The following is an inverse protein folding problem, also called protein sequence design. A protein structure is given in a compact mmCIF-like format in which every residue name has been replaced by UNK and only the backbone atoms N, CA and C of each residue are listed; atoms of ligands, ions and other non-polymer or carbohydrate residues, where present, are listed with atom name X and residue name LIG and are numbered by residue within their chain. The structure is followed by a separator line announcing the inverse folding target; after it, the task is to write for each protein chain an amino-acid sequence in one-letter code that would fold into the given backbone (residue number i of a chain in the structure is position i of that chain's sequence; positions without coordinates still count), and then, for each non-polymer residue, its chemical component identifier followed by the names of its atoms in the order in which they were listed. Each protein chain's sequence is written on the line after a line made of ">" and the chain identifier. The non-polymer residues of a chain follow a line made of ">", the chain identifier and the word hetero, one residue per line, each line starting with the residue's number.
data_IF_475236696757
#
_entry.id   IF_475236696757
#
_cell.length_a   1.000
_cell.length_b   1.000
_cell.length_c   1.000
_cell.angle_alpha   90.00
_cell.angle_beta   90.00
_cell.angle_gamma   90.00
#
_symmetry.space_group_name_H-M   'P 1'
#
loop_
_entity.id
_entity.type
_entity.pdbx_description
1 polymer ?
#
# COMPACT_ATOMS: atom_id res chain seq x y z
N UNK A 1 -2.37 -1.42 10.20
CA UNK A 1 -1.09 -0.53 10.43
C UNK A 1 -1.56 0.63 11.56
N UNK A 2 -1.81 0.74 12.51
CA UNK A 2 -2.02 2.50 13.40
C UNK A 2 -0.69 2.52 13.44
N UNK A 3 -0.45 3.44 11.91
CA UNK A 3 0.49 5.03 12.40
C UNK A 3 -0.19 5.47 13.29
N UNK A 4 0.85 5.32 14.79
CA UNK A 4 0.69 6.93 16.09
C UNK A 4 0.60 7.90 15.50
N UNK A 5 -0.20 8.43 15.03
CA UNK A 5 0.22 9.75 14.57
C UNK A 5 0.41 10.52 15.76
N UNK A 6 1.78 11.01 16.12
CA UNK A 6 2.17 11.60 17.46
C UNK A 6 2.10 12.91 17.36
N UNK A 7 0.55 13.34 17.95
CA UNK A 7 0.04 14.58 17.42
C UNK A 7 0.99 15.30 19.08
N UNK A 8 2.26 16.16 18.64
CA UNK A 8 3.30 16.71 19.58
C UNK A 8 2.27 17.86 19.46
N UNK A 9 1.71 18.37 21.02
CA UNK A 9 0.96 19.47 21.47
C UNK A 9 -0.18 19.36 22.22
N UNK A 10 -0.19 18.73 23.04
CA UNK A 10 -1.22 19.21 24.44
C UNK A 10 -0.63 18.34 25.47
N UNK A 11 0.03 19.13 26.42
CA UNK A 11 0.46 18.66 27.84
C UNK A 11 -0.91 18.53 28.73
N UNK A 12 -1.25 17.51 28.87
CA UNK A 12 -2.29 17.30 29.93
C UNK A 12 -1.41 16.51 31.18
N UNK A 13 -1.72 16.53 32.08
CA UNK A 13 -1.05 16.72 33.66
C UNK A 13 -1.36 14.74 33.69
N UNK A 14 -0.51 14.41 34.27
CA UNK A 14 0.01 12.42 34.52
C UNK A 14 -1.53 11.98 35.71
N UNK A 15 -2.16 10.96 34.71
CA UNK A 15 -2.59 9.75 35.36
C UNK A 15 -2.15 8.41 34.87
N UNK A 16 -1.83 8.01 35.74
CA UNK A 16 -0.70 6.78 35.46
C UNK A 16 -2.27 5.60 35.51
N UNK A 17 -2.56 5.41 34.06
CA UNK A 17 -3.50 4.56 34.01
C UNK A 17 -2.77 3.72 32.78
N UNK A 18 -1.78 2.36 33.12
CA UNK A 18 -1.68 1.76 31.85
C UNK A 18 -2.95 1.08 31.55
N UNK A 19 -3.58 2.00 30.55
CA UNK A 19 -4.58 0.86 29.67
C UNK A 19 -3.89 0.32 28.17
N UNK A 20 -3.49 -0.71 28.86
CA UNK A 20 -3.22 -1.84 27.15
C UNK A 20 -4.66 -2.03 26.51
N UNK A 21 -4.49 -1.24 25.77
CA UNK A 21 -5.24 -1.26 25.13
C UNK A 21 -4.67 -2.54 23.76
N UNK A 22 -4.98 -3.65 24.86
CA UNK A 22 -4.70 -4.66 23.25
C UNK A 22 -5.77 -4.73 22.01
N UNK A 23 -5.46 -3.98 21.03
CA UNK A 23 -6.67 -3.71 19.99
C UNK A 23 -5.87 -4.80 19.00
N UNK A 24 -6.54 -5.76 19.33
CA UNK A 24 -6.10 -6.99 18.22
C UNK A 24 -6.54 -5.97 16.60
N UNK A 25 -5.31 -6.07 16.52
CA UNK A 25 -5.19 -5.31 15.09
C UNK A 25 -5.20 -6.67 13.70
N UNK A 26 -6.22 -6.95 13.13
CA UNK A 26 -6.74 -7.63 11.83
C UNK A 26 -5.79 -6.62 11.03
N UNK A 27 -5.40 -7.28 9.88
CA UNK A 27 -4.60 -6.58 9.25
C UNK A 27 -5.24 -5.52 8.43
N UNK A 28 -5.44 -4.57 8.83
CA UNK A 28 -6.43 -3.37 8.14
C UNK A 28 -5.26 -2.37 6.92
N UNK A 29 -5.76 -3.14 6.01
CA UNK A 29 -5.63 -1.83 4.73
C UNK A 29 -5.45 0.03 5.49
N UNK A 30 -4.48 0.04 5.54
CA UNK A 30 -4.02 2.05 5.72
C UNK A 30 -5.48 2.83 4.25
N UNK A 31 -6.86 3.13 5.04
CA UNK A 31 -7.60 3.51 4.46
C UNK A 31 -6.88 4.85 3.60
N UNK A 32 -7.27 4.84 2.25
CA UNK A 32 -7.02 6.11 1.16
C UNK A 32 -7.68 6.95 1.48
N UNK A 33 -7.11 8.05 1.75
CA UNK A 33 -8.04 9.32 1.98
C UNK A 33 -8.99 9.70 0.69
N UNK A 34 -8.69 9.47 -0.71
CA UNK A 34 -10.13 9.29 -1.85
C UNK A 34 -10.90 8.21 -1.25
N UNK A 35 -10.95 7.23 -0.46
CA UNK A 35 -11.90 6.13 -0.06
C UNK A 35 -12.99 6.77 0.70
N UNK A 36 -12.02 7.58 1.75
CA UNK A 36 -12.53 8.67 3.25
C UNK A 36 -13.98 10.00 2.02
N UNK A 37 -12.96 10.49 1.14
CA UNK A 37 -13.91 11.32 0.64
C UNK A 37 -14.61 11.20 -0.10
N UNK A 38 -15.08 9.92 -1.42
CA UNK A 38 -15.91 9.67 -1.97
C UNK A 38 -17.38 8.57 -0.81
N UNK A 39 -16.62 7.94 0.29
CA UNK A 39 -17.82 8.08 1.30
C UNK A 39 -18.47 8.90 2.01
N UNK A 40 -18.04 9.88 1.98
CA UNK A 40 -18.24 10.77 2.31
C UNK A 40 -17.91 11.41 3.87
N UNK A 41 -17.03 10.74 4.06
CA UNK A 41 -15.78 11.20 5.22
C UNK A 41 -14.99 12.17 4.63
N UNK A 42 -15.12 13.88 5.07
CA UNK A 42 -14.75 14.88 4.63
C UNK A 42 -13.25 15.04 6.00
N UNK A 43 -13.29 14.60 7.15
CA UNK A 43 -12.50 14.92 8.02
C UNK A 43 -11.27 14.69 7.57
N UNK A 44 -11.19 13.30 6.79
CA UNK A 44 -9.88 13.23 6.49
C UNK A 44 -8.86 14.45 5.62
N UNK A 45 -9.95 15.34 5.82
CA UNK A 45 -9.20 16.85 4.82
C UNK A 45 -8.81 17.56 5.70
N UNK A 46 -9.23 17.62 6.61
CA UNK A 46 -8.39 18.35 8.19
C UNK A 46 -7.23 17.98 8.42
N UNK A 47 -6.86 16.66 8.24
CA UNK A 47 -5.78 16.19 7.78
C UNK A 47 -4.34 16.71 7.48
N UNK A 48 -4.47 17.10 5.90
CA UNK A 48 -4.44 17.60 4.91
C UNK A 48 -3.94 19.20 5.04
N UNK A 49 -5.41 19.74 6.21
CA UNK A 49 -5.07 21.19 6.05
C UNK A 49 -4.43 21.49 7.66
N UNK A 50 -3.92 20.50 8.50
CA UNK A 50 -2.95 20.61 9.21
C UNK A 50 -1.62 20.57 9.41
N UNK A 51 -0.74 21.44 10.23
CA UNK A 51 0.45 21.43 10.16
C UNK A 51 1.40 20.05 10.35
N UNK A 52 1.19 19.25 9.37
CA UNK A 52 2.15 17.86 9.32
C UNK A 52 2.96 17.63 8.31
N UNK A 53 3.48 17.01 8.36
CA UNK A 53 4.38 16.44 6.58
C UNK A 53 3.71 15.37 6.43
N UNK A 54 2.87 15.65 5.35
CA UNK A 54 2.45 14.87 4.09
C UNK A 54 3.63 14.44 2.89
N UNK A 55 3.74 13.30 2.98
CA UNK A 55 3.97 12.38 1.96
C UNK A 55 3.54 11.22 0.67
N UNK A 56 3.47 11.53 -0.30
CA UNK A 56 3.16 10.65 -1.27
C UNK A 56 3.47 8.90 -0.68
N UNK A 57 2.52 8.28 -0.88
CA UNK A 57 2.39 6.81 -0.91
C UNK A 57 2.60 6.38 -1.92
N UNK A 58 3.85 5.66 -1.97
CA UNK A 58 4.52 4.52 -2.62
C UNK A 58 3.47 3.81 -3.01
N UNK A 59 3.25 3.15 -4.50
CA UNK A 59 1.96 2.90 -5.10
C UNK A 59 2.78 1.22 -5.89
N UNK A 60 2.67 0.71 -5.79
CA UNK A 60 2.91 -1.17 -6.96
C UNK A 60 2.14 -1.87 -6.99
N UNK A 61 1.86 -2.85 -7.50
CA UNK A 61 1.06 -4.11 -8.05
C UNK A 61 1.42 -5.69 -8.00
N UNK A 62 1.49 -6.62 -7.60
CA UNK A 62 1.06 -6.63 -6.30
C UNK A 62 1.64 -6.62 -4.92
N UNK A 63 1.11 -6.27 -3.61
CA UNK A 63 1.63 -6.10 -2.57
C UNK A 63 2.29 -7.63 -2.20
N UNK A 64 3.43 -7.97 -2.08
CA UNK A 64 4.75 -9.28 -1.84
C UNK A 64 5.14 -9.08 -0.25
N UNK A 65 4.46 -10.59 0.06
CA UNK A 65 5.10 -11.08 1.12
C UNK A 65 6.19 -12.05 1.31
N UNK A 66 6.60 -11.69 2.15
CA UNK A 66 8.37 -12.84 1.65
C UNK A 66 8.62 -12.92 3.43
N UNK A 67 9.58 -13.92 3.72
CA UNK A 67 10.29 -14.70 4.68
C UNK A 67 10.32 -15.78 5.30
N UNK A 68 10.06 -16.09 6.84
CA UNK A 68 10.05 -17.36 7.18
C UNK A 68 8.69 -17.60 7.91
N UNK A 69 7.97 -18.60 7.44
CA UNK A 69 6.97 -19.32 8.26
C UNK A 69 6.92 -19.66 8.88
N UNK A 70 6.71 -19.06 10.30
CA UNK A 70 6.94 -19.04 11.47
C UNK A 70 6.15 -20.69 12.06
N UNK A 71 5.48 -21.49 11.62
CA UNK A 71 4.89 -22.28 11.69
C UNK A 71 5.46 -23.55 10.90
N UNK A 72 6.48 -23.42 9.67
CA UNK A 72 7.29 -24.12 9.21
C UNK A 72 8.51 -24.68 9.19
N UNK A 73 8.88 -23.09 9.48
CA UNK A 73 10.32 -22.80 9.30
C UNK A 73 10.95 -22.51 8.08
N UNK A 74 10.12 -22.79 7.45
CA UNK A 74 10.67 -22.53 5.63
C UNK A 74 9.98 -21.26 4.92
N UNK A 75 11.06 -20.68 4.00
CA UNK A 75 10.77 -19.84 3.44
C UNK A 75 9.83 -19.70 2.52
N UNK A 76 8.65 -18.09 2.56
CA UNK A 76 7.81 -18.54 1.43
C UNK A 76 7.65 -17.13 0.97
N UNK A 77 6.80 -16.84 0.11
CA UNK A 77 6.72 -15.66 -0.51
C UNK A 77 5.11 -15.76 -0.91
N UNK A 78 3.99 -14.84 -1.13
CA UNK A 78 3.00 -14.67 -1.34
C UNK A 78 2.16 -13.29 -1.31
N UNK A 79 1.30 -13.10 -1.48
CA UNK A 79 0.31 -11.68 -1.29
C UNK A 79 -0.56 -12.13 0.23
N UNK A 80 -0.83 -10.52 0.47
CA UNK A 80 -2.13 -10.65 1.74
C UNK A 80 -2.61 -11.66 2.30
N UNK A 81 -2.68 -12.41 0.53
CA UNK A 81 -3.73 -13.81 1.08
C UNK A 81 -2.32 -14.80 2.20
N UNK A 82 -1.71 -14.78 2.58
CA UNK A 82 -0.70 -15.39 3.36
C UNK A 82 -1.43 -15.37 4.57
N UNK A 83 -2.07 -13.98 5.21
CA UNK A 83 -2.69 -13.75 6.34
C UNK A 83 -4.41 -14.46 6.28
N UNK A 84 -4.80 -14.53 5.52
CA UNK A 84 -6.39 -15.02 5.33
C UNK A 84 -6.77 -16.39 6.46
N UNK A 85 -7.55 -16.00 7.32
CA UNK A 85 -8.16 -17.15 8.17
C UNK A 85 -8.63 -18.54 7.60
N UNK A 86 -9.30 -18.01 6.51
CA UNK A 86 -9.96 -19.70 5.58
C UNK A 86 -9.28 -19.62 4.55
N UNK A 87 -8.80 -18.98 3.65
CA UNK A 87 -7.71 -19.06 2.46
C UNK A 87 -6.65 -19.24 2.45
N UNK A 88 -6.09 -19.78 3.16
CA UNK A 88 -4.22 -19.24 3.29
C UNK A 88 -3.62 -19.68 1.96
N UNK A 89 -2.86 -18.61 1.10
CA UNK A 89 -2.14 -19.08 0.41
C UNK A 89 -0.32 -18.45 0.71
N UNK A 90 0.23 -19.53 1.09
CA UNK A 90 1.64 -19.62 1.64
C UNK A 90 1.97 -20.53 0.36
N UNK A 91 3.50 -20.09 -0.33
CA UNK A 91 3.86 -20.68 -1.57
C UNK A 91 5.49 -20.75 -0.71
N UNK A 92 5.99 -22.17 -0.57
CA UNK A 92 7.15 -22.62 -0.29
C UNK A 92 7.91 -23.04 -1.40
N UNK A 93 7.15 -23.13 -2.31
CA UNK A 93 7.77 -24.02 -3.55
C UNK A 93 6.99 -23.35 -5.09
N UNK A 94 7.40 -24.05 -6.31
CA UNK A 94 6.38 -23.21 -7.42
C UNK A 94 5.63 -24.16 -7.58
N UNK A 95 5.50 -25.30 -6.86
CA UNK A 95 4.23 -26.22 -7.15
C UNK A 95 2.95 -25.46 -6.70
N UNK A 96 3.15 -24.65 -5.08
CA UNK A 96 2.39 -24.35 -4.43
C UNK A 96 1.93 -22.65 -5.10
N UNK A 97 3.02 -22.05 -5.85
CA UNK A 97 2.08 -21.12 -6.64
C UNK A 97 1.27 -21.29 -7.36
N UNK A 98 1.55 -22.45 -8.51
CA UNK A 98 0.75 -22.90 -9.53
C UNK A 98 -0.30 -23.38 -9.09
N UNK A 99 -0.69 -23.83 -7.79
CA UNK A 99 -1.79 -24.43 -7.30
C UNK A 99 -2.58 -23.34 -6.52
N UNK A 100 -2.28 -22.21 -5.75
CA UNK A 100 -2.10 -20.99 -5.46
C UNK A 100 -3.14 -19.91 -6.50
N UNK A 101 -1.80 -19.14 -7.45
CA UNK A 101 -1.86 -18.00 -8.26
C UNK A 101 -2.35 -18.88 -9.51
N UNK A 102 -2.59 -17.65 -10.21
CA UNK A 102 -2.63 -17.93 -12.06
C UNK A 102 -2.16 -16.27 -12.77
N UNK A 103 -1.56 -16.52 -13.67
CA UNK A 103 -1.42 -14.91 -14.32
C UNK A 103 -0.46 -14.50 -13.84
N UNK A 104 -0.27 -13.24 -13.99
CA UNK A 104 0.56 -12.21 -14.07
C UNK A 104 0.81 -12.57 -12.28
N UNK A 105 0.30 -12.61 -11.37
CA UNK A 105 0.61 -12.59 -9.83
C UNK A 105 1.51 -14.17 -9.89
N UNK A 106 1.27 -15.28 -10.52
CA UNK A 106 1.77 -16.28 -10.17
C UNK A 106 3.66 -16.00 -10.83
N UNK A 107 3.44 -15.19 -12.20
CA UNK A 107 4.86 -15.19 -12.64
C UNK A 107 5.66 -14.33 -11.43
N UNK A 108 5.04 -13.40 -10.89
CA UNK A 108 5.86 -12.36 -10.25
C UNK A 108 6.39 -12.90 -9.10
N UNK A 109 5.47 -14.25 -8.36
CA UNK A 109 5.78 -14.90 -6.86
C UNK A 109 6.84 -16.33 -7.19
N UNK A 110 7.00 -16.66 -8.50
CA UNK A 110 8.12 -17.58 -9.41
C UNK A 110 9.22 -16.49 -9.07
N UNK A 111 9.65 -15.55 -9.53
CA UNK A 111 10.37 -14.52 -9.69
C UNK A 111 10.87 -14.03 -8.37
N UNK A 112 9.70 -13.96 -7.25
CA UNK A 112 9.82 -13.71 -5.75
C UNK A 112 10.70 -14.75 -5.35
N UNK A 113 10.29 -15.92 -5.66
CA UNK A 113 10.63 -16.91 -5.11
C UNK A 113 12.00 -17.41 -5.17
N UNK A 114 12.69 -17.16 -6.43
CA UNK A 114 14.11 -17.14 -6.88
C UNK A 114 15.05 -16.54 -6.39
N UNK A 115 14.38 -14.83 -6.01
CA UNK A 115 15.28 -14.30 -6.01
C UNK A 115 15.32 -13.14 -4.71
N UNK A 116 14.39 -13.14 -4.42
CA UNK A 116 14.32 -12.43 -2.61
C UNK A 116 15.52 -12.83 -1.77
N UNK A 117 15.88 -12.67 -0.75
CA UNK A 117 16.92 -12.93 0.16
C UNK A 117 16.02 -13.78 1.21
N UNK A 118 16.68 -15.13 1.58
CA UNK A 118 16.29 -16.25 2.32
C UNK A 118 16.24 -15.04 3.70
N UNK A 119 15.01 -14.73 4.25
CA UNK A 119 15.22 -14.22 5.67
C UNK A 119 14.18 -14.89 7.08
N UNK A 120 14.49 -14.36 8.23
CA UNK A 120 13.66 -14.67 8.79
C UNK A 120 12.90 -14.03 9.61
N UNK A 121 12.94 -12.60 9.45
CA UNK A 121 11.53 -11.70 9.47
C UNK A 121 10.90 -11.71 8.09
N UNK A 122 9.69 -11.79 7.91
CA UNK A 122 8.55 -11.37 7.68
C UNK A 122 8.25 -9.92 7.10
N UNK A 123 8.69 -9.80 5.48
CA UNK A 123 8.87 -8.43 4.87
C UNK A 123 7.36 -8.42 3.79
N UNK A 124 7.00 -6.98 4.00
CA UNK A 124 6.19 -7.04 2.78
C UNK A 124 6.39 -5.96 2.51
N UNK A 125 5.88 -5.26 0.72
CA UNK A 125 6.25 -4.61 -0.16
C UNK A 125 5.99 -4.54 -1.57
N UNK A 126 5.77 -3.38 -2.48
CA UNK A 126 5.06 -3.45 -3.51
C UNK A 126 5.82 -3.80 -4.72
N UNK A 127 5.16 -4.83 -5.56
CA UNK A 127 6.57 -4.83 -6.92
C UNK A 127 6.12 -4.01 -7.61
N UNK A 128 7.15 -3.30 -7.89
CA UNK A 128 7.71 -2.08 -9.01
C UNK A 128 7.54 -2.89 -10.67
N UNK A 129 8.43 -3.78 -10.67
CA UNK A 129 8.59 -4.27 -11.92
C UNK A 129 9.82 -5.31 -11.67
N UNK A 130 9.85 -6.03 -13.54
CA UNK A 130 11.10 -7.01 -13.70
C UNK A 130 11.69 -6.02 -14.05
N UNK A 131 13.44 -6.40 -14.02
CA UNK A 131 14.88 -5.66 -14.33
C UNK A 131 14.40 -5.25 -15.78
N UNK A 132 15.49 -4.73 -16.45
CA UNK A 132 15.28 -4.75 -17.84
C UNK A 132 14.70 -3.28 -18.86
N UNK A 133 14.30 -2.02 -17.40
CA UNK A 133 13.90 -0.97 -18.32
C UNK A 133 14.59 0.09 -17.14
N UNK A 134 14.17 1.72 -17.55
CA UNK A 134 14.65 2.32 -16.54
C UNK A 134 13.28 3.37 -16.06
N UNK A 135 12.25 2.78 -16.61
CA UNK A 135 10.78 3.36 -16.50
C UNK A 135 9.67 2.23 -16.18
N UNK A 136 9.05 2.48 -15.66
CA UNK A 136 8.19 1.01 -14.77
C UNK A 136 6.81 2.40 -14.09
N UNK A 137 5.74 1.50 -14.82
CA UNK A 137 4.08 1.81 -14.34
C UNK A 137 3.08 1.33 -13.55
N UNK A 138 3.86 0.11 -12.48
CA UNK A 138 3.24 -1.22 -11.88
C UNK A 138 1.74 -0.59 -11.71
N UNK A 139 1.35 0.84 -11.08
CA UNK A 139 -0.07 1.04 -10.88
C UNK A 139 -0.71 2.23 -11.33
N UNK A 140 -0.75 3.45 -10.85
CA UNK A 140 -0.94 4.58 -10.65
C UNK A 140 0.33 5.73 -11.03
N UNK A 141 1.11 5.40 -10.15
CA UNK A 141 2.61 5.46 -10.12
C UNK A 141 3.89 5.74 -11.06
N UNK A 142 3.97 6.61 -11.81
CA UNK A 142 5.23 5.78 -12.93
C UNK A 142 6.79 6.45 -12.08
N UNK A 143 8.15 5.30 -11.92
CA UNK A 143 9.09 5.50 -11.75
C UNK A 143 9.97 5.53 -12.97
N UNK A 144 10.80 6.56 -12.27
CA UNK A 144 12.51 6.89 -13.28
C UNK A 144 13.24 6.27 -12.73
N UNK A 145 13.89 5.84 -13.18
CA UNK A 145 15.46 5.48 -13.17
C UNK A 145 16.72 5.91 -13.46
N UNK A 146 17.40 6.67 -13.27
CA UNK A 146 18.71 6.91 -13.84
C UNK A 146 19.51 6.35 -14.64
N UNK A 147 19.20 4.87 -14.41
CA UNK A 147 19.81 3.61 -15.65
C UNK A 147 19.05 2.71 -15.75
N UNK A 148 19.22 2.11 -16.89
CA UNK A 148 18.57 0.44 -16.79
C UNK A 148 18.58 0.07 -15.49
N UNK A 149 17.71 -0.94 -14.94
CA UNK A 149 17.69 -1.37 -13.83
C UNK A 149 18.28 -2.94 -14.57
N UNK A 150 19.60 -3.53 -14.08
CA UNK A 150 20.17 -4.73 -13.91
C UNK A 150 19.13 -5.92 -13.32
N UNK A 151 18.93 -5.37 -11.87
CA UNK A 151 18.59 -6.39 -11.27
C UNK A 151 16.73 -7.62 -11.73
N UNK A 152 16.85 -8.64 -11.25
CA UNK A 152 15.73 -9.52 -11.69
C UNK A 152 13.89 -8.72 -11.69
N UNK A 153 14.07 -8.35 -10.04
CA UNK A 153 12.58 -7.59 -9.49
C UNK A 153 13.33 -6.29 -9.25
N UNK A 154 12.44 -5.46 -8.51
CA UNK A 154 12.62 -4.24 -8.28
C UNK A 154 11.34 -4.40 -7.16
N UNK A 155 11.59 -4.21 -6.08
CA UNK A 155 10.44 -4.06 -4.51
C UNK A 155 10.63 -2.77 -3.78
N UNK A 156 9.32 -2.05 -3.41
CA UNK A 156 9.46 -1.01 -2.86
C UNK A 156 8.97 -1.97 -1.21
N UNK A 157 9.87 -2.31 -0.26
CA UNK A 157 9.80 -2.67 0.80
C UNK A 157 8.94 -1.35 2.06
N UNK A 158 7.94 -1.81 2.77
CA UNK A 158 7.05 -0.77 3.52
C UNK A 158 7.30 -1.74 5.16
N UNK A 159 6.77 -2.19 5.38
CA UNK A 159 5.95 -3.11 6.30
C UNK A 159 7.05 -4.16 6.72
N UNK A 160 7.36 -4.79 8.35
CA UNK A 160 7.81 -5.98 8.22
C UNK A 160 6.34 -6.72 9.43
N UNK A 161 6.57 -8.08 9.55
CA UNK A 161 5.57 -8.41 10.58
C UNK A 161 6.50 -9.19 11.78
N UNK A 162 5.58 -9.05 12.99
CA UNK A 162 6.30 -10.21 14.04
C UNK A 162 4.95 -10.92 13.97
N UNK A 163 5.68 -12.36 13.86
CA UNK A 163 4.23 -13.42 14.06
C UNK A 163 4.98 -14.32 15.32
N UNK A 164 4.43 -15.11 16.32
CA UNK A 164 5.03 -16.36 17.18
C UNK A 164 4.93 -17.42 16.45
N UNK A 165 3.62 -17.70 16.07
CA UNK A 165 3.56 -19.24 16.29
C UNK A 165 2.92 -19.20 14.63
N UNK A 166 2.16 -18.80 13.72
CA UNK A 166 1.00 -18.36 12.97
C UNK A 166 1.20 -17.08 12.20
N UNK A 167 1.22 -17.23 10.85
CA UNK A 167 1.30 -15.56 9.89
C UNK A 167 -0.16 -15.13 10.63
N UNK A 168 -1.40 -16.26 11.07
CA UNK A 168 -2.67 -14.94 10.68
C UNK A 168 -2.97 -14.67 12.20
N UNK A 169 -1.56 -14.06 12.87
CA UNK A 169 -1.61 -13.63 13.85
C UNK A 169 -0.24 -12.73 14.08
N UNK A 170 -0.08 -12.43 12.66
CA UNK A 170 0.95 -11.62 12.30
C UNK A 170 0.46 -10.23 12.73
N UNK A 171 1.55 -9.33 13.98
CA UNK A 171 1.50 -8.28 13.70
C UNK A 171 2.03 -7.03 12.78
N UNK A 172 1.70 -5.98 11.79
CA UNK A 172 2.24 -5.45 11.19
C UNK A 172 2.67 -4.05 11.99
N UNK A 173 4.19 -3.68 11.43
CA UNK A 173 5.16 -2.59 11.57
C UNK A 173 5.49 -1.95 10.30
N UNK A 174 5.81 -0.82 10.68
CA UNK A 174 6.47 0.05 9.60
C UNK A 174 7.92 -0.22 9.69
N UNK A 175 8.26 -0.68 8.30
CA UNK A 175 9.62 -0.92 8.47
C UNK A 175 10.31 0.47 7.98
N UNK A 176 11.30 0.78 9.22
CA UNK A 176 12.08 2.60 9.23
C UNK A 176 13.07 2.66 8.25
N UNK A 177 13.97 1.45 8.18
CA UNK A 177 15.01 1.27 7.57
C UNK A 177 15.55 0.71 6.26
N UNK A 178 16.70 0.69 5.35
CA UNK A 178 16.62 -0.14 4.17
C UNK A 178 16.91 -1.56 3.86
N UNK A 179 16.42 -1.90 3.18
CA UNK A 179 16.85 -3.28 2.96
C UNK A 179 18.27 -3.06 1.85
N UNK A 180 19.00 -3.84 1.75
CA UNK A 180 19.89 -4.34 0.98
C UNK A 180 19.07 -4.80 0.03
N UNK A 181 20.19 -4.30 -1.20
CA UNK A 181 19.85 -4.45 -2.81
C UNK A 181 20.79 -5.78 -2.72
N UNK A 182 21.02 -6.49 -3.49
CA UNK A 182 21.72 -7.67 -4.54
C UNK A 182 22.03 -7.47 -5.87
N UNK A 183 22.28 -8.58 -6.44
CA UNK A 183 22.97 -8.52 -7.85
C UNK A 183 21.26 -8.89 -8.34
N UNK A 184 19.94 -9.67 -7.65
CA UNK A 184 19.34 -10.49 -8.13
C UNK A 184 17.49 -9.08 -7.74
N UNK A 185 17.78 -8.87 -6.61
CA UNK A 185 16.58 -7.75 -6.55
C UNK A 185 17.42 -6.42 -6.09
N UNK A 186 16.42 -5.34 -6.45
CA UNK A 186 16.37 -4.10 -6.10
C UNK A 186 15.38 -3.72 -5.17
N UNK A 187 15.62 -3.39 -3.82
CA UNK A 187 15.12 -2.89 -2.93
C UNK A 187 15.09 -1.30 -2.98
N UNK A 188 13.89 -0.47 -3.14
CA UNK A 188 13.70 0.82 -3.04
C UNK A 188 13.33 1.40 -2.67
N UNK A 189 13.61 2.68 -1.94
CA UNK A 189 12.16 3.86 -1.07
C UNK A 189 12.28 5.11 -1.63
N UNK A 190 11.78 5.29 -2.54
CA UNK A 190 11.54 6.50 -3.34
C UNK A 190 11.36 7.27 -2.85
N UNK A 191 12.07 8.50 -2.71
CA UNK A 191 12.17 9.91 -2.09
C UNK A 191 11.32 10.35 -3.05
N UNK A 192 10.13 10.73 -2.27
CA UNK A 192 8.63 11.58 -2.85
C UNK A 192 8.45 12.68 -2.28
N UNK A 193 8.76 13.12 -2.95
CA UNK A 193 8.17 14.86 -2.88
C UNK A 193 6.79 15.55 -3.75
N UNK A 194 6.15 16.36 -2.64
CA UNK A 194 4.75 16.62 -3.37
C UNK A 194 5.27 18.48 -3.70
N UNK A 195 5.24 17.97 -4.58
CA UNK A 195 5.28 19.42 -6.19
C UNK A 195 4.59 20.41 -5.62
N UNK A 196 3.59 20.67 -4.48
CA UNK A 196 2.72 21.51 -4.13
C UNK A 196 2.76 22.31 -2.80
N UNK A 197 2.82 23.63 -2.87
CA UNK A 197 2.75 24.77 -1.81
C UNK A 197 1.80 24.41 -1.22
N UNK A 198 1.94 24.55 0.25
CA UNK A 198 1.01 24.76 1.59
C UNK A 198 -0.31 25.44 0.59
N UNK A 199 -0.34 26.57 0.21
CA UNK A 199 -1.88 27.69 -0.36
C UNK A 199 -2.46 26.77 -1.23
N UNK A 200 -1.64 25.90 -2.57
CA UNK A 200 -2.55 25.01 -2.91
C UNK A 200 -3.50 23.51 -2.66
N UNK A 201 -2.53 23.19 -1.53
CA UNK A 201 -3.17 21.98 -1.08
C UNK A 201 -4.92 22.56 0.10
N UNK A 202 -4.38 23.63 0.75
CA UNK A 202 -5.71 24.24 1.25
C UNK A 202 -6.93 24.56 0.32
N UNK A 203 -6.37 25.58 -0.74
CA UNK A 203 -7.43 26.12 -1.61
C UNK A 203 -8.10 24.55 -2.40
N UNK A 204 -7.55 23.35 -2.80
CA UNK A 204 -7.74 22.54 -3.14
C UNK A 204 -8.91 21.53 -2.15
N UNK A 205 -8.02 21.43 -0.70
CA UNK A 205 -9.31 20.91 0.58
C UNK A 205 -10.17 21.88 0.64
N UNK A 206 -9.96 22.86 0.30
CA UNK A 206 -11.72 23.65 0.69
C UNK A 206 -12.03 23.67 -0.35
N UNK A 207 -11.97 23.35 -1.90
CA UNK A 207 -12.74 23.28 -2.75
C UNK A 207 -13.74 22.20 -3.10
N UNK A 208 -12.82 21.05 -2.71
CA UNK A 208 -13.34 19.36 -2.20
C UNK A 208 -14.53 19.48 -1.49
N UNK A 209 -14.29 20.43 -0.51
CA UNK A 209 -15.56 20.48 0.47
C UNK A 209 -16.72 21.67 0.66
N UNK A 210 -16.56 22.20 -0.64
CA UNK A 210 -17.40 23.19 -1.14
C UNK A 210 -18.17 22.37 -1.94
N UNK A 211 -17.52 21.24 -3.00
CA UNK A 211 -18.39 20.39 -3.85
C UNK A 211 -18.97 19.52 -2.82
N UNK A 212 -18.35 19.10 -2.19
CA UNK A 212 -19.01 17.89 -1.44
C UNK A 212 -20.39 18.31 -0.89
N UNK A 213 -20.61 19.95 -0.50
CA UNK A 213 -21.91 20.12 -0.23
C UNK A 213 -22.72 20.27 -0.89
N UNK A 214 -22.56 20.04 -2.21
CA UNK A 214 -23.08 20.53 -3.32
C UNK A 214 -24.00 18.99 -4.13
N UNK A 215 -23.13 17.67 -3.80
CA UNK A 215 -23.15 16.61 -4.31
C UNK A 215 -23.44 15.65 -3.24
N UNK A 216 -24.40 14.60 -4.07
CA UNK A 216 -24.94 13.10 -3.35
C UNK A 216 -23.77 12.07 -3.14
N UNK A 217 -23.13 11.75 -1.98
CA UNK A 217 -22.63 10.93 -2.29
C UNK A 217 -22.88 9.20 -2.37
N UNK A 218 -22.46 8.21 -3.01
CA UNK A 218 -22.70 6.71 -3.70
C UNK A 218 -22.17 6.61 -2.20
N UNK A 219 -23.34 5.73 -2.18
CA UNK A 219 -23.84 4.33 -0.51
C UNK A 219 -23.25 2.94 -1.20
N UNK A 220 -23.36 2.66 -2.63
CA UNK A 220 -23.40 1.55 -2.53
C UNK A 220 -21.77 1.04 -3.22
N UNK A 221 -21.30 0.55 -2.13
CA UNK A 221 -19.90 -0.09 -2.58
C UNK A 221 -19.76 -0.57 -4.05
N UNK A 222 -20.30 -1.10 -4.95
CA UNK A 222 -19.86 -0.98 -6.12
C UNK A 222 -19.93 0.18 -7.23
N UNK A 223 -20.23 1.08 -6.61
CA UNK A 223 -20.53 2.19 -7.43
C UNK A 223 -18.84 2.99 -7.10
N UNK A 224 -18.81 3.00 -5.13
CA UNK A 224 -18.18 3.60 -5.27
C UNK A 224 -16.38 3.09 -5.69
N UNK A 225 -16.36 1.34 -5.83
CA UNK A 225 -14.91 1.05 -6.67
C UNK A 225 -15.33 1.02 -7.96
N UNK A 226 -15.95 1.26 -8.81
CA UNK A 226 -16.35 1.45 -10.25
C UNK A 226 -15.84 2.61 -10.71
N UNK A 227 -16.21 4.25 -9.35
CA UNK A 227 -15.44 5.44 -9.85
C UNK A 227 -14.15 5.01 -8.98
N UNK A 228 -13.66 4.59 -8.61
CA UNK A 228 -12.07 4.57 -8.35
C UNK A 228 -11.20 4.09 -9.31
N UNK A 229 -12.00 2.65 -9.88
CA UNK A 229 -11.46 2.11 -10.94
C UNK A 229 -11.06 3.00 -11.90
N UNK A 230 -12.14 4.35 -12.32
CA UNK A 230 -12.48 4.98 -13.28
C UNK A 230 -11.07 5.80 -13.37
N UNK A 231 -11.23 6.28 -12.00
CA UNK A 231 -9.85 7.50 -11.84
C UNK A 231 -8.61 6.90 -12.21
N UNK A 232 -8.32 5.52 -11.01
CA UNK A 232 -7.06 4.93 -11.57
C UNK A 232 -6.55 5.24 -12.38
N UNK A 233 -7.56 4.51 -13.61
CA UNK A 233 -7.34 4.53 -15.07
C UNK A 233 -7.23 5.82 -15.75
N UNK A 234 -7.69 6.98 -15.51
CA UNK A 234 -7.31 8.05 -16.04
C UNK A 234 -6.50 8.54 -15.96
N UNK A 235 -5.95 8.62 -14.51
CA UNK A 235 -4.87 9.01 -13.71
C UNK A 235 -3.35 8.59 -14.38
N UNK A 236 -3.50 6.74 -14.47
CA UNK A 236 -2.80 5.77 -15.16
C UNK A 236 -2.23 5.92 -16.95
N UNK A 237 -3.57 6.75 -17.55
CA UNK A 237 -3.17 6.94 -18.83
C UNK A 237 -2.92 8.51 -19.20
N UNK A 238 -3.25 9.43 -18.37
CA UNK A 238 -3.13 10.80 -18.05
C UNK A 238 -4.36 11.23 -19.32
N UNK A 239 -5.55 10.57 -18.71
CA UNK A 239 -6.18 11.10 -19.02
C UNK A 239 -6.98 12.33 -18.22
N UNK A 240 -7.68 13.43 -18.71
CA UNK A 240 -8.75 14.51 -18.40
C UNK A 240 -10.24 13.44 -17.97
N UNK A 241 -10.46 13.88 -16.31
CA UNK A 241 -11.50 13.22 -15.84
C UNK A 241 -12.67 14.37 -16.34
N UNK A 242 -13.74 13.93 -17.16
CA UNK A 242 -15.02 14.75 -17.61
C UNK A 242 -16.22 14.11 -16.42
N UNK A 243 -17.46 15.41 -16.72
CA UNK A 243 -18.17 15.01 -16.15
C UNK A 243 -18.97 13.73 -16.98
N UNK A 244 -18.97 13.27 -18.21
CA UNK A 244 -19.67 12.34 -19.13
C UNK A 244 -19.13 11.30 -18.69
N UNK A 245 -18.15 10.94 -18.68
CA UNK A 245 -17.25 9.62 -18.33
C UNK A 245 -18.01 9.59 -16.73
N UNK A 246 -18.39 10.41 -15.53
CA UNK A 246 -18.58 10.12 -14.51
C UNK A 246 -20.00 9.71 -14.30
N UNK A 247 -20.96 10.35 -15.36
CA UNK A 247 -22.40 10.06 -15.26
C UNK A 247 -22.65 8.36 -15.62
N UNK A 248 -21.59 8.41 -16.87
CA UNK A 248 -21.39 7.03 -17.56
C UNK A 248 -21.29 5.98 -16.36
N UNK A 249 -20.67 5.95 -15.48
CA UNK A 249 -20.14 5.54 -14.24
C UNK A 249 -20.83 5.20 -13.20
N UNK A 250 -22.20 6.21 -12.83
CA UNK A 250 -22.75 6.84 -11.72
C UNK A 250 -24.14 5.89 -12.16
N UNK A 251 -24.76 5.24 -13.09
CA UNK A 251 -25.52 4.82 -13.58
C UNK A 251 -25.58 2.99 -14.31
#
# INVERSE_FOLDING_TARGET
>A
SLRLITLRGFTYPLFNVKIYFIITMQNKHLEHPEDCVISGDLNVLNWFTANGNISAKIDGAPAIVWGTNPATNLFFVGTKSVFNKKLIKINHSHADIDNNHQGQVATILHHCLDNLPRSVTIYQGDFIGFGGSDNYNPNTIRYFFQHKVEQEIIIAPHTYYIAESDLRDAEAFPLEFNLESDNNVLFVKPDVYINSNRQDILERCNFARQVATLCEFPTNTRQIARIKKHFNACIKNDIEIDDISLEAIAH
#
